data_IF_785997719951
#
_entry.id   IF_785997719951
#
_cell.length_a   1.000
_cell.length_b   1.000
_cell.length_c   1.000
_cell.angle_alpha   90.00
_cell.angle_beta   90.00
_cell.angle_gamma   90.00
#
_symmetry.space_group_name_H-M   'P 1'
#
loop_
_entity.id
_entity.type
_entity.pdbx_description
1 polymer ?
#
# COMPACT_ATOMS: atom_id res chain seq x y z
N UNK A 1 -18.40 -9.27 -9.02
CA UNK A 1 -18.69 -10.57 -8.90
C UNK A 1 -17.71 -11.27 -7.35
N UNK A 2 -17.36 -10.73 -7.15
CA UNK A 2 -16.59 -10.83 -5.66
C UNK A 2 -17.60 -10.00 -4.86
N UNK A 3 -17.89 -8.87 -4.56
CA UNK A 3 -18.54 -7.90 -3.67
C UNK A 3 -20.18 -8.31 -3.75
N UNK A 4 -20.44 -8.75 -4.83
CA UNK A 4 -21.57 -9.96 -4.98
C UNK A 4 -22.13 -10.84 -3.86
N UNK A 5 -21.07 -11.69 -3.99
CA UNK A 5 -21.30 -12.82 -3.63
C UNK A 5 -20.34 -12.81 -1.74
N UNK A 6 -19.84 -11.18 -1.65
CA UNK A 6 -19.85 -11.43 0.09
C UNK A 6 -20.55 -10.37 0.33
N UNK A 7 -21.89 -10.16 -0.64
CA UNK A 7 -22.71 -9.28 0.03
C UNK A 7 -23.30 -9.02 1.26
N UNK A 8 -23.62 -10.55 1.60
CA UNK A 8 -24.24 -11.05 3.07
C UNK A 8 -23.21 -11.05 3.84
N UNK A 9 -22.08 -10.87 3.93
CA UNK A 9 -20.82 -11.10 4.63
C UNK A 9 -21.37 -10.02 5.77
N UNK A 10 -20.55 -10.19 7.30
CA UNK A 10 -20.43 -9.36 8.07
C UNK A 10 -19.29 -8.19 7.94
N UNK A 11 -19.08 -7.31 8.18
CA UNK A 11 -18.14 -5.84 8.41
C UNK A 11 -16.69 -6.71 8.40
N UNK A 12 -16.40 -7.53 9.51
CA UNK A 12 -15.28 -7.91 9.75
C UNK A 12 -14.56 -8.69 8.84
N UNK A 13 -15.52 -9.68 8.27
CA UNK A 13 -14.95 -10.85 7.23
C UNK A 13 -14.47 -10.15 5.30
N UNK A 14 -15.46 -8.63 5.12
CA UNK A 14 -15.24 -8.42 4.23
C UNK A 14 -14.06 -7.00 4.56
N UNK A 15 -13.74 -6.73 5.46
CA UNK A 15 -12.49 -6.23 6.08
C UNK A 15 -11.07 -6.98 5.48
N UNK A 16 -11.24 -8.40 6.43
CA UNK A 16 -10.16 -9.09 6.17
C UNK A 16 -9.97 -9.61 4.87
N UNK A 17 -10.98 -9.94 3.86
CA UNK A 17 -11.25 -10.41 2.50
C UNK A 17 -10.38 -9.22 1.65
N UNK A 18 -10.68 -7.56 1.78
CA UNK A 18 -9.88 -6.66 1.33
C UNK A 18 -8.24 -6.59 2.24
N UNK A 19 -8.33 -6.43 2.94
CA UNK A 19 -6.91 -6.81 3.50
C UNK A 19 -6.00 -8.04 2.64
N UNK A 20 -6.55 -9.07 2.65
CA UNK A 20 -6.11 -10.23 2.10
C UNK A 20 -5.38 -10.26 0.65
N UNK A 21 -6.48 -9.68 -0.35
CA UNK A 21 -6.24 -9.47 -1.45
C UNK A 21 -5.50 -7.56 -1.82
N UNK A 22 -6.34 -6.99 -0.95
CA UNK A 22 -5.91 -5.79 -2.13
C UNK A 22 -4.78 -4.88 -1.15
N UNK A 23 -5.06 -5.05 0.05
CA UNK A 23 -3.58 -4.82 1.08
C UNK A 23 -2.27 -5.17 1.18
N UNK A 24 -2.59 -6.65 0.52
CA UNK A 24 -0.40 -7.22 -0.02
C UNK A 24 0.49 -6.43 -0.86
N UNK A 25 -0.51 -5.74 -2.08
CA UNK A 25 0.51 -5.01 -3.33
C UNK A 25 1.69 -5.84 -3.14
N UNK A 26 1.68 -7.32 -3.62
CA UNK A 26 2.20 -7.78 -3.73
C UNK A 26 3.41 -7.64 -4.69
N UNK A 27 5.29 -7.79 -4.87
CA UNK A 27 6.01 -7.20 -5.33
C UNK A 27 6.02 -5.68 -5.36
N UNK A 28 5.35 -4.52 -4.77
CA UNK A 28 5.16 -3.15 -4.58
C UNK A 28 6.71 -2.72 -3.88
N UNK A 29 7.79 -3.72 -3.81
CA UNK A 29 8.94 -3.30 -3.39
C UNK A 29 9.84 -2.73 -5.26
N UNK A 30 9.29 -3.58 -6.08
CA UNK A 30 10.11 -3.66 -7.81
C UNK A 30 9.18 -2.63 -8.45
N UNK A 31 8.49 -1.61 -7.76
CA UNK A 31 7.95 -0.92 -8.57
C UNK A 31 8.86 0.05 -8.86
N UNK A 32 9.78 -0.07 -9.34
CA UNK A 32 10.83 1.36 -9.72
C UNK A 32 10.40 2.08 -10.86
N UNK A 33 9.01 1.98 -11.66
CA UNK A 33 9.44 2.63 -13.18
C UNK A 33 7.79 2.54 -13.36
N UNK A 34 7.36 3.90 -12.80
CA UNK A 34 5.64 3.70 -12.97
C UNK A 34 5.26 5.26 -13.24
N UNK A 35 4.43 5.40 -14.10
CA UNK A 35 4.25 7.21 -14.16
C UNK A 35 3.03 7.22 -12.70
N UNK A 36 2.90 9.11 -12.59
CA UNK A 36 2.03 8.89 -11.37
C UNK A 36 0.70 9.08 -12.09
N UNK A 37 0.55 8.74 -13.03
CA UNK A 37 -1.35 8.52 -13.52
C UNK A 37 -1.22 7.02 -13.24
N UNK A 38 -0.89 5.97 -13.06
CA UNK A 38 -0.76 5.08 -13.06
C UNK A 38 -0.77 5.06 -11.06
N UNK A 39 -0.13 5.12 -10.06
CA UNK A 39 -0.09 5.38 -8.89
C UNK A 39 -1.47 5.72 -8.85
N UNK A 40 -1.75 7.25 -9.10
CA UNK A 40 -3.10 7.78 -8.87
C UNK A 40 -4.48 6.58 -8.96
N UNK A 41 -4.43 6.16 -10.78
CA UNK A 41 -5.52 5.23 -10.49
C UNK A 41 -5.46 3.96 -9.48
N UNK A 42 -4.60 3.38 -9.61
CA UNK A 42 -4.07 2.11 -7.94
C UNK A 42 -4.79 2.60 -6.90
N UNK A 43 -4.34 3.90 -6.48
CA UNK A 43 -5.01 4.68 -5.28
C UNK A 43 -6.43 4.84 -5.44
N UNK A 44 -6.69 5.06 -6.42
CA UNK A 44 -8.67 5.28 -6.51
C UNK A 44 -9.24 4.26 -7.00
N UNK A 45 -8.73 2.71 -7.33
CA UNK A 45 -9.17 1.71 -7.48
C UNK A 45 -9.15 1.13 -5.74
N UNK A 46 -7.76 0.95 -5.11
CA UNK A 46 -8.11 0.61 -3.70
C UNK A 46 -9.35 1.42 -3.31
N UNK A 47 -9.43 2.74 -3.33
CA UNK A 47 -10.52 3.43 -2.22
C UNK A 47 -11.47 2.72 -3.06
N UNK A 48 -12.27 2.83 -3.85
CA UNK A 48 -13.36 2.08 -4.65
C UNK A 48 -13.43 0.79 -4.26
N UNK A 49 -12.97 0.29 -4.29
CA UNK A 49 -12.60 -1.33 -4.06
C UNK A 49 -13.19 -1.50 -2.58
N UNK A 50 -12.86 -0.75 -1.59
CA UNK A 50 -13.18 -0.97 0.04
C UNK A 50 -14.74 -0.19 0.45
N UNK A 51 -14.97 0.91 -0.72
CA UNK A 51 -16.56 1.52 -1.35
C UNK A 51 -17.44 0.41 -1.39
N UNK A 52 -17.02 -0.38 -2.42
CA UNK A 52 -18.15 -1.53 -3.11
C UNK A 52 -18.04 -2.44 -1.96
N UNK A 53 -17.16 -3.42 -1.23
CA UNK A 53 -17.29 -4.06 -0.59
C UNK A 53 -17.88 -3.85 0.51
N UNK A 54 -18.24 -2.68 1.18
CA UNK A 54 -18.38 -1.87 1.94
C UNK A 54 -19.94 -1.69 2.27
N UNK A 55 -20.23 -1.47 0.81
CA UNK A 55 -21.53 -0.61 0.08
C UNK A 55 -21.77 0.70 0.86
N UNK A 56 -20.55 2.06 1.10
CA UNK A 56 -20.10 2.61 1.79
C UNK A 56 -20.69 4.01 0.53
N UNK A 57 -21.69 4.89 0.71
CA UNK A 57 -21.87 6.07 -0.40
C UNK A 57 -20.77 6.22 -1.26
N UNK A 58 -20.91 7.01 -2.68
CA UNK A 58 -20.17 7.62 -3.34
C UNK A 58 -19.09 8.88 -2.88
N UNK A 59 -19.63 9.45 -2.12
CA UNK A 59 -19.18 11.09 -1.66
C UNK A 59 -19.05 10.93 -0.22
N UNK A 60 -18.19 9.79 -0.05
CA UNK A 60 -17.64 9.83 1.61
C UNK A 60 -15.93 9.94 1.38
N UNK A 61 -15.71 10.49 2.95
CA UNK A 61 -14.20 11.10 2.64
C UNK A 61 -13.42 9.83 2.87
N UNK A 62 -12.45 9.45 1.85
CA UNK A 62 -11.30 8.67 1.72
C UNK A 62 -10.30 8.45 2.90
N UNK A 63 -10.11 9.47 3.78
CA UNK A 63 -9.51 8.65 4.64
C UNK A 63 -10.41 8.25 6.76
N UNK A 64 -11.99 9.28 6.17
CA UNK A 64 -12.64 8.76 6.98
C UNK A 64 -13.36 6.93 7.20
N UNK A 65 -13.20 6.59 6.13
CA UNK A 65 -14.26 5.32 5.47
C UNK A 65 -12.90 4.26 6.17
N UNK A 66 -11.49 4.80 6.09
CA UNK A 66 -10.58 3.67 6.45
C UNK A 66 -10.18 4.00 8.04
N UNK A 67 -10.37 5.04 8.58
CA UNK A 67 -10.29 5.50 10.25
C UNK A 67 -11.19 4.62 10.61
N UNK A 68 -12.49 4.82 10.37
CA UNK A 68 -13.67 4.22 11.13
C UNK A 68 -13.40 2.71 10.63
N UNK A 69 -13.56 1.89 9.78
CA UNK A 69 -12.99 0.79 9.63
C UNK A 69 -11.86 0.20 10.31
N UNK A 70 -11.16 0.82 10.90
CA UNK A 70 -9.77 0.64 12.10
C UNK A 70 -8.61 -0.32 10.98
N UNK A 71 -8.36 0.17 9.03
CA UNK A 71 -8.34 -0.43 8.07
C UNK A 71 -7.19 0.65 7.92
N UNK A 72 -5.65 0.21 7.43
CA UNK A 72 -5.14 1.48 6.53
C UNK A 72 -5.17 1.96 5.31
N UNK A 73 -5.26 3.24 5.12
CA UNK A 73 -5.26 3.98 3.72
C UNK A 73 -4.72 3.01 2.70
N UNK A 74 -4.20 3.74 1.16
CA UNK A 74 -3.18 3.68 0.51
C UNK A 74 -2.27 4.19 1.10
N UNK A 75 -1.68 5.36 1.15
CA UNK A 75 -0.69 5.58 1.56
C UNK A 75 0.43 5.25 3.11
N UNK A 76 -0.35 4.93 4.10
CA UNK A 76 -0.41 4.13 4.91
C UNK A 76 0.15 2.64 4.93
N UNK A 77 -0.05 2.03 3.63
CA UNK A 77 0.29 0.83 3.10
C UNK A 77 1.51 0.97 2.47
N UNK A 78 1.63 1.74 1.70
CA UNK A 78 2.74 2.27 1.35
C UNK A 78 3.73 2.08 2.02
N UNK A 79 3.85 3.31 2.66
CA UNK A 79 4.93 3.38 3.90
C UNK A 79 4.96 1.64 5.10
N UNK A 80 4.41 1.61 5.26
CA UNK A 80 4.73 0.08 5.66
C UNK A 80 5.18 -0.60 5.10
N UNK A 81 5.19 -0.81 3.65
CA UNK A 81 5.89 -2.16 3.15
C UNK A 81 7.43 -1.42 2.44
N UNK A 82 7.17 -0.16 2.43
CA UNK A 82 8.43 0.48 2.21
C UNK A 82 9.50 0.38 3.14
N UNK A 83 8.87 0.39 4.68
CA UNK A 83 9.90 0.58 5.97
C UNK A 83 10.42 -0.78 6.28
N UNK A 84 9.07 -2.21 5.60
CA UNK A 84 9.35 -3.36 5.98
C UNK A 84 10.30 -3.74 4.77
N UNK A 85 10.22 -3.42 3.43
CA UNK A 85 11.70 -3.90 2.42
C UNK A 85 12.94 -3.06 3.19
N UNK A 86 13.24 -2.00 3.84
CA UNK A 86 14.33 -1.36 4.33
C UNK A 86 14.63 -1.64 5.40
N UNK A 87 13.78 -2.41 6.01
CA UNK A 87 14.79 -3.28 7.43
C UNK A 87 14.75 -5.00 6.97
N UNK A 88 13.83 -5.46 6.21
CA UNK A 88 14.77 -6.64 5.74
C UNK A 88 16.19 -6.29 5.07
N UNK A 89 16.51 -5.22 3.86
CA UNK A 89 17.86 -5.04 3.35
C UNK A 89 18.80 -4.51 4.22
N UNK A 90 18.53 -3.84 5.17
CA UNK A 90 19.39 -3.58 6.45
C UNK A 90 19.91 -4.88 7.50
N UNK A 91 19.15 -5.85 7.81
CA UNK A 91 18.87 -7.31 8.31
C UNK A 91 19.43 -8.25 7.88
N UNK A 92 19.73 -7.73 6.36
CA UNK A 92 20.40 -8.70 5.40
C UNK A 92 22.09 -9.30 6.08
N UNK A 93 22.08 -10.50 5.72
CA UNK A 93 23.56 -11.02 6.15
C UNK A 93 24.49 -10.50 4.49
N UNK A 94 23.26 -10.47 3.63
CA UNK A 94 24.51 -10.36 2.05
C UNK A 94 25.28 -9.12 1.68
N UNK A 95 26.68 -9.48 1.71
CA UNK A 95 27.13 -8.14 2.00
C UNK A 95 27.12 -7.37 0.48
N UNK A 96 26.34 -7.48 -0.23
CA UNK A 96 25.89 -6.46 -1.12
C UNK A 96 24.91 -5.71 -0.74
N UNK A 97 23.80 -6.19 -0.15
CA UNK A 97 22.84 -5.48 0.16
C UNK A 97 22.98 -4.90 1.45
N UNK A 98 23.77 -5.09 2.55
CA UNK A 98 24.81 -4.37 3.60
C UNK A 98 25.17 -3.21 2.96
N UNK A 99 25.97 -3.14 1.99
CA UNK A 99 26.66 -2.11 0.89
C UNK A 99 25.35 -0.93 0.98
N UNK A 100 24.22 -1.32 0.48
CA UNK A 100 22.94 -0.91 0.08
C UNK A 100 22.69 -0.03 1.71
N UNK A 101 22.33 -0.23 2.25
CA UNK A 101 22.24 -0.17 3.62
C UNK A 101 22.36 0.73 4.27
N UNK A 102 23.96 0.65 4.32
CA UNK A 102 24.70 1.47 5.27
C UNK A 102 25.09 2.70 4.56
N UNK A 103 24.81 2.71 3.06
CA UNK A 103 25.12 4.07 2.47
C UNK A 103 23.91 4.89 2.53
N UNK A 104 23.56 5.88 3.82
CA UNK A 104 22.22 6.46 3.80
C UNK A 104 22.55 7.55 2.68
N UNK A 105 23.68 8.30 2.30
CA UNK A 105 24.00 9.60 1.65
C UNK A 105 23.70 8.71 -0.14
N UNK A 106 23.83 7.81 -0.16
CA UNK A 106 23.74 6.96 -1.36
C UNK A 106 23.03 6.98 -2.56
N UNK A 107 22.98 7.44 -4.06
CA UNK A 107 21.87 7.73 -5.30
C UNK A 107 20.55 6.37 -4.96
N UNK A 108 21.19 5.41 -4.46
CA UNK A 108 20.19 4.30 -4.27
C UNK A 108 19.32 4.66 -3.29
N UNK A 109 19.75 5.39 -2.22
CA UNK A 109 18.49 5.74 -1.07
C UNK A 109 18.18 6.95 -0.93
N UNK A 110 18.54 8.11 -1.92
CA UNK A 110 17.93 8.87 -2.59
C UNK A 110 16.75 8.78 -3.22
N UNK A 111 16.97 7.83 -4.65
CA UNK A 111 15.74 7.13 -5.77
C UNK A 111 14.97 6.45 -5.04
N UNK A 112 15.01 5.67 -4.06
CA UNK A 112 14.05 5.54 -3.16
C UNK A 112 13.31 6.13 -2.27
N UNK A 113 13.79 7.26 -1.25
CA UNK A 113 12.92 8.09 -1.20
C UNK A 113 11.89 8.75 -1.91
N UNK A 114 12.82 8.84 -2.88
CA UNK A 114 11.92 9.66 -4.36
C UNK A 114 10.74 9.19 -4.42
N UNK A 115 10.93 7.49 -4.36
CA UNK A 115 10.17 6.91 -5.58
C UNK A 115 8.54 6.70 -4.13
N UNK A 116 9.21 6.45 -3.32
CA UNK A 116 7.99 5.93 -2.02
C UNK A 116 7.58 6.67 -0.75
N UNK A 117 8.50 7.65 -0.57
CA UNK A 117 8.21 8.57 0.67
C UNK A 117 7.81 9.97 -0.43
N UNK A 118 8.14 10.92 -0.94
CA UNK A 118 8.01 12.05 -1.31
C UNK A 118 6.34 11.70 -2.55
N UNK A 119 6.49 10.64 -3.16
CA UNK A 119 5.74 10.41 -4.32
C UNK A 119 3.90 10.12 -3.14
N UNK A 120 4.34 9.57 -1.55
CA UNK A 120 3.44 9.01 -1.04
C UNK A 120 2.84 10.19 0.22
N UNK A 121 2.97 11.43 -0.21
CA UNK A 121 2.12 12.58 0.13
C UNK A 121 1.27 13.34 -0.66
#
# INVERSE_FOLDING_TARGET
MVARRFAGCSVPVKITLFKAFCQTFYTSSLWANHTQKADNALRIQYNNTFRVLLRLPPYCSASGMFADAHTDDYFAVMRKKVASMMRRVGGSDNSILRVFAERLDGPTMGRFIKLHVLHAA
#
